data_IF_398273495672
#
_entry.id   IF_398273495672
#
_cell.length_a   1.000
_cell.length_b   1.000
_cell.length_c   1.000
_cell.angle_alpha   90.00
_cell.angle_beta   90.00
_cell.angle_gamma   90.00
#
_symmetry.space_group_name_H-M   'P 1'
#
loop_
_entity.id
_entity.type
_entity.pdbx_description
1 polymer ?
#
# COMPACT_ATOMS: atom_id res chain seq x y z
N UNK A 1 62.58 -26.63 -44.16
CA UNK A 1 62.32 -25.51 -43.02
C UNK A 1 61.01 -25.18 -43.02
N UNK A 2 60.36 -26.08 -41.53
CA UNK A 2 58.97 -26.14 -41.32
C UNK A 2 58.41 -25.13 -40.54
N UNK A 3 57.90 -24.10 -40.58
CA UNK A 3 57.32 -22.58 -40.20
C UNK A 3 55.99 -23.61 -39.52
N UNK A 4 56.16 -23.76 -37.96
CA UNK A 4 55.06 -23.55 -37.09
C UNK A 4 54.31 -22.08 -37.12
N UNK A 5 53.07 -22.47 -37.40
CA UNK A 5 51.61 -21.33 -36.78
C UNK A 5 51.23 -21.74 -35.78
N UNK A 6 51.58 -20.90 -34.80
CA UNK A 6 50.82 -20.93 -34.10
C UNK A 6 49.39 -20.04 -33.62
N UNK A 7 48.90 -20.54 -33.38
CA UNK A 7 47.16 -20.38 -33.46
C UNK A 7 47.08 -19.71 -32.00
N UNK A 8 46.89 -18.30 -31.54
CA UNK A 8 46.37 -17.78 -30.57
C UNK A 8 44.74 -17.59 -30.16
N UNK A 9 44.04 -19.17 -29.44
CA UNK A 9 42.69 -18.91 -29.12
C UNK A 9 42.34 -17.83 -28.06
N UNK A 10 41.85 -16.66 -28.47
CA UNK A 10 41.22 -15.67 -27.46
C UNK A 10 40.27 -16.42 -27.17
N UNK A 11 40.04 -16.59 -25.95
CA UNK A 11 39.00 -16.97 -24.88
C UNK A 11 38.28 -15.30 -24.18
N UNK A 12 37.37 -14.86 -25.35
CA UNK A 12 36.07 -13.85 -24.68
C UNK A 12 35.69 -14.20 -22.94
N UNK A 13 36.00 -13.34 -22.25
CA UNK A 13 35.28 -13.40 -21.29
C UNK A 13 34.04 -12.77 -20.73
N UNK A 14 32.80 -13.71 -20.88
CA UNK A 14 31.24 -13.22 -20.60
C UNK A 14 31.42 -12.89 -19.02
N UNK A 15 31.31 -11.23 -18.78
CA UNK A 15 30.58 -11.07 -17.63
C UNK A 15 29.85 -10.91 -17.95
N UNK A 16 29.09 -11.28 -16.58
CA UNK A 16 27.99 -11.30 -16.50
C UNK A 16 27.00 -9.98 -16.31
N UNK A 17 26.32 -9.44 -17.18
CA UNK A 17 25.30 -8.48 -16.72
C UNK A 17 24.41 -8.39 -15.46
N UNK A 18 24.94 -7.65 -14.48
CA UNK A 18 23.96 -7.57 -12.96
C UNK A 18 23.21 -6.75 -13.83
N UNK A 19 22.15 -7.20 -13.55
CA UNK A 19 20.58 -6.74 -13.32
C UNK A 19 20.81 -5.42 -12.35
N UNK A 20 20.51 -4.48 -12.59
CA UNK A 20 20.69 -3.51 -11.00
C UNK A 20 19.03 -3.85 -11.02
N UNK A 21 19.08 -4.55 -9.46
CA UNK A 21 17.69 -4.44 -8.95
C UNK A 21 16.77 -2.58 -8.93
N UNK A 22 15.98 -2.43 -9.44
CA UNK A 22 14.79 -1.07 -8.99
C UNK A 22 15.30 -0.95 -7.25
N UNK A 23 15.22 0.39 -7.42
CA UNK A 23 15.09 0.88 -5.97
C UNK A 23 13.91 0.10 -4.90
N UNK A 24 12.62 -0.53 -5.50
CA UNK A 24 11.83 -0.69 -5.07
C UNK A 24 11.10 -2.22 -5.44
N UNK A 25 12.80 -3.09 -5.70
CA UNK A 25 12.39 -4.63 -5.69
C UNK A 25 12.48 -5.33 -4.72
N UNK A 26 12.87 -4.66 -3.43
CA UNK A 26 12.49 -5.96 -2.22
C UNK A 26 11.49 -6.19 -1.82
N UNK A 27 11.10 -7.65 -0.99
CA UNK A 27 9.75 -7.81 -0.79
C UNK A 27 9.12 -7.10 0.25
N UNK A 28 9.79 -5.82 0.41
CA UNK A 28 8.87 -5.01 1.86
C UNK A 28 8.23 -4.19 0.96
N UNK A 29 8.66 -3.99 0.07
CA UNK A 29 7.98 -2.57 -1.69
C UNK A 29 6.53 -3.60 -1.70
N UNK A 30 6.81 -5.28 -1.36
CA UNK A 30 5.41 -6.36 -2.26
C UNK A 30 4.48 -6.64 -1.06
N UNK A 31 4.62 -6.42 -0.02
CA UNK A 31 3.84 -6.63 1.23
C UNK A 31 2.63 -6.26 1.29
N UNK A 32 2.28 -5.11 0.48
CA UNK A 32 0.87 -4.59 0.27
C UNK A 32 0.19 -4.89 -1.27
N UNK A 33 1.03 -5.74 -1.62
CA UNK A 33 0.35 -5.42 -3.59
C UNK A 33 -1.18 -6.53 -3.82
N UNK A 34 -1.26 -6.98 -2.46
CA UNK A 34 -2.75 -7.74 -2.21
C UNK A 34 -4.00 -6.86 -2.61
N UNK A 35 -3.94 -5.77 -2.44
CA UNK A 35 -4.35 -4.24 -2.43
C UNK A 35 -4.25 -3.77 -3.85
N UNK A 36 -3.47 -4.09 -5.00
CA UNK A 36 -3.90 -3.37 -5.75
C UNK A 36 -5.25 -3.98 -6.90
N UNK A 37 -5.74 -3.06 -7.53
CA UNK A 37 -6.48 -3.09 -8.48
C UNK A 37 -8.43 -2.49 -8.27
N UNK A 38 -8.93 -2.06 -9.05
CA UNK A 38 -10.05 -1.87 -9.29
C UNK A 38 -11.31 -2.55 -8.16
N UNK A 39 -11.64 -2.04 -7.71
CA UNK A 39 -12.68 -2.47 -6.40
C UNK A 39 -13.85 -1.46 -6.20
N UNK A 40 -14.99 -2.64 -6.72
CA UNK A 40 -16.51 -2.56 -5.37
C UNK A 40 -16.45 -2.31 -4.15
N UNK A 41 -16.87 -1.42 -3.44
CA UNK A 41 -15.81 -1.43 -2.10
C UNK A 41 -17.73 -1.46 -1.05
N UNK A 42 -17.89 -2.59 -0.37
CA UNK A 42 -19.83 -2.45 0.25
C UNK A 42 -19.06 -2.90 2.10
N UNK A 43 -20.61 -2.10 2.24
CA UNK A 43 -20.13 -1.91 3.86
C UNK A 43 -21.22 -3.53 4.59
N UNK A 44 -20.76 -4.04 5.90
CA UNK A 44 -21.40 -5.26 6.03
C UNK A 44 -22.63 -5.84 5.84
N UNK A 45 -23.56 -4.44 5.73
CA UNK A 45 -24.95 -4.43 5.17
C UNK A 45 -25.19 -5.18 3.50
N UNK A 46 -24.02 -4.93 2.86
CA UNK A 46 -23.79 -5.20 1.43
C UNK A 46 -23.99 -3.86 0.86
N UNK A 47 -24.66 -2.95 1.01
CA UNK A 47 -24.58 -1.26 0.52
C UNK A 47 -23.23 -0.97 -0.04
N UNK A 48 -23.17 -0.92 -1.41
CA UNK A 48 -22.55 0.16 -2.31
C UNK A 48 -21.40 1.08 -0.99
N UNK A 49 -20.86 1.42 -0.82
CA UNK A 49 -19.80 2.52 -0.08
C UNK A 49 -19.58 3.32 -1.26
N UNK A 50 -18.55 2.68 -2.10
CA UNK A 50 -18.33 3.18 -3.05
C UNK A 50 -17.37 2.74 -4.17
N UNK A 51 -16.51 3.10 -4.60
CA UNK A 51 -15.80 2.08 -5.78
C UNK A 51 -13.93 2.94 -5.27
N UNK A 52 -13.06 1.85 -5.85
CA UNK A 52 -11.67 2.04 -4.94
C UNK A 52 -10.67 2.02 -6.02
N UNK A 53 -9.65 2.73 -6.94
CA UNK A 53 -8.64 2.24 -7.67
C UNK A 53 -7.22 2.13 -6.94
N UNK A 54 -6.66 1.29 -6.88
CA UNK A 54 -5.05 1.11 -6.27
C UNK A 54 -4.17 0.92 -7.49
N UNK A 55 -3.22 1.86 -8.21
CA UNK A 55 -2.39 1.66 -8.79
C UNK A 55 -1.01 1.48 -8.25
N UNK A 56 -0.26 0.95 -8.74
CA UNK A 56 1.28 0.87 -8.72
C UNK A 56 2.10 1.61 -9.44
N UNK A 57 2.77 3.11 -8.85
CA UNK A 57 3.08 3.92 -9.43
C UNK A 57 4.91 4.35 -9.04
N UNK A 58 5.35 5.02 -9.80
CA UNK A 58 6.72 5.30 -9.59
C UNK A 58 8.07 4.17 -9.78
N UNK A 59 7.55 3.04 -10.68
CA UNK A 59 8.70 1.82 -10.58
C UNK A 59 8.04 0.79 -9.25
N UNK A 60 7.01 0.46 -8.91
CA UNK A 60 6.50 -0.29 -8.09
C UNK A 60 6.57 0.85 -6.69
N UNK A 61 7.54 1.79 -6.19
CA UNK A 61 7.31 2.26 -4.82
C UNK A 61 6.52 2.91 -4.18
N UNK A 62 5.73 3.33 -5.22
CA UNK A 62 4.15 3.75 -4.37
C UNK A 62 2.64 2.87 -4.68
N UNK A 63 1.66 2.88 -4.26
CA UNK A 63 0.62 2.66 -4.27
C UNK A 63 -0.12 3.54 -3.82
N UNK A 64 -0.77 3.65 -5.38
CA UNK A 64 -1.78 4.91 -5.05
C UNK A 64 -3.21 4.95 -5.17
N UNK A 65 -3.63 5.21 -4.06
CA UNK A 65 -5.41 4.68 -3.81
C UNK A 65 -6.20 6.06 -4.13
N UNK A 66 -6.83 5.77 -5.11
CA UNK A 66 -8.46 6.81 -5.62
C UNK A 66 -9.58 6.00 -5.47
N UNK A 67 -10.16 6.81 -3.79
CA UNK A 67 -11.40 6.04 -3.76
C UNK A 67 -12.70 7.25 -4.03
N UNK A 68 -14.13 6.87 -4.72
CA UNK A 68 -15.17 7.64 -4.85
C UNK A 68 -16.26 6.97 -4.13
N UNK A 69 -17.24 7.54 -3.82
CA UNK A 69 -18.44 7.45 -3.36
C UNK A 69 -19.37 7.60 -5.18
N UNK A 70 -18.91 7.85 -5.83
CA UNK A 70 -19.60 8.40 -6.67
C UNK A 70 -20.36 9.35 -6.70
N UNK A 71 -20.30 10.15 -5.67
CA UNK A 71 -21.25 11.53 -5.01
C UNK A 71 -20.21 12.81 -4.46
N UNK A 72 -20.55 13.15 -3.78
CA UNK A 72 -19.54 14.41 -2.80
C UNK A 72 -18.47 13.72 -2.15
N UNK A 73 -18.02 12.86 -1.80
CA UNK A 73 -17.06 12.35 -1.15
C UNK A 73 -16.02 11.95 -1.85
N UNK A 74 -14.96 11.99 -2.23
CA UNK A 74 -13.44 10.89 -2.66
C UNK A 74 -12.13 11.44 -2.41
N UNK A 75 -11.35 10.54 -1.95
CA UNK A 75 -10.02 10.81 -1.43
C UNK A 75 -9.02 10.13 -2.04
N UNK A 76 -7.63 10.21 -2.15
CA UNK A 76 -6.92 9.53 -2.43
C UNK A 76 -5.79 9.21 -1.51
N UNK A 77 -5.47 8.13 -1.55
CA UNK A 77 -3.68 8.18 -0.44
C UNK A 77 -2.48 7.75 -1.52
N UNK A 78 -1.47 8.13 -0.60
CA UNK A 78 -0.23 7.78 -0.95
C UNK A 78 0.58 6.76 -0.33
N UNK A 79 0.67 5.33 0.10
CA UNK A 79 1.38 4.54 0.61
C UNK A 79 2.81 4.05 -0.05
N UNK A 80 3.55 4.03 0.59
CA UNK A 80 4.76 3.17 0.49
C UNK A 80 5.77 3.09 1.52
N UNK A 81 6.33 2.17 1.11
CA UNK A 81 7.51 1.79 1.85
C UNK A 81 8.93 2.02 2.72
N UNK A 82 8.78 3.20 3.80
CA UNK A 82 10.32 3.56 4.03
C UNK A 82 11.56 2.75 4.17
N UNK A 83 12.14 2.84 3.11
CA UNK A 83 13.23 1.70 3.59
C UNK A 83 14.30 1.75 4.81
N UNK A 84 14.52 2.96 4.99
CA UNK A 84 14.91 3.80 5.95
C UNK A 84 14.69 3.34 7.33
N UNK A 85 13.38 3.76 7.65
CA UNK A 85 13.08 3.21 8.96
C UNK A 85 12.38 1.96 9.05
N UNK A 86 12.15 1.47 7.95
CA UNK A 86 11.57 0.09 8.01
C UNK A 86 10.14 -0.08 8.62
N UNK A 87 9.41 0.96 7.53
CA UNK A 87 8.02 1.45 7.99
C UNK A 87 7.29 1.38 6.53
N UNK A 88 6.00 1.17 6.59
CA UNK A 88 4.61 1.09 5.68
C UNK A 88 4.32 3.10 6.22
N UNK A 89 4.22 3.67 5.35
CA UNK A 89 3.65 5.07 5.36
C UNK A 89 2.40 5.26 4.74
N UNK A 90 1.26 5.83 4.76
CA UNK A 90 0.22 6.35 3.84
C UNK A 90 -0.24 7.77 4.53
N UNK A 91 -0.32 8.63 3.12
CA UNK A 91 -0.85 9.97 3.69
C UNK A 91 -2.52 10.14 2.74
N UNK A 92 -3.01 10.24 3.57
CA UNK A 92 -4.62 9.67 2.97
C UNK A 92 -4.90 11.88 2.85
N UNK A 93 -6.01 12.02 1.83
CA UNK A 93 -6.61 13.54 2.03
C UNK A 93 -7.80 12.89 1.08
N UNK A 94 -8.84 13.96 1.40
CA UNK A 94 -10.40 13.99 0.93
C UNK A 94 -10.77 15.25 0.66
N UNK A 95 -12.19 14.97 0.42
CA UNK A 95 -12.44 16.21 -0.07
C UNK A 95 -13.10 17.03 0.94
N UNK A 96 -13.33 16.43 2.54
CA UNK A 96 -13.93 17.01 3.36
C UNK A 96 -12.35 18.18 4.01
N UNK A 97 -11.26 18.16 3.28
CA UNK A 97 -10.52 18.49 4.32
C UNK A 97 -9.20 17.71 5.05
N UNK A 98 -9.80 16.66 5.15
CA UNK A 98 -8.96 15.82 6.27
C UNK A 98 -7.37 15.24 5.48
N UNK A 99 -6.59 15.42 6.66
CA UNK A 99 -4.96 14.77 6.03
C UNK A 99 -5.12 13.94 7.54
N UNK A 100 -5.09 12.77 6.93
CA UNK A 100 -4.25 11.28 7.71
C UNK A 100 -3.05 10.88 7.48
N UNK A 101 -2.70 10.70 8.28
CA UNK A 101 -0.98 10.22 8.40
C UNK A 101 -1.20 9.01 8.98
N UNK A 102 -0.67 7.75 8.60
CA UNK A 102 -0.24 6.90 9.48
C UNK A 102 0.68 5.35 9.10
N UNK A 103 1.16 5.04 10.11
CA UNK A 103 2.63 4.30 9.67
C UNK A 103 2.15 2.56 10.49
N UNK A 104 3.09 1.51 9.81
CA UNK A 104 3.29 0.39 10.41
C UNK A 104 3.21 -0.57 9.38
N UNK A 105 2.99 -1.53 9.26
CA UNK A 105 3.44 -2.62 8.85
C UNK A 105 2.55 -4.03 8.53
N UNK A 106 3.43 -4.98 7.56
CA UNK A 106 2.46 -6.36 7.70
C UNK A 106 2.80 -7.18 9.17
N UNK A 107 1.29 -7.62 9.48
CA UNK A 107 1.16 -8.15 10.78
C UNK A 107 0.28 -9.43 10.63
N UNK A 108 1.13 -10.51 10.69
CA UNK A 108 0.83 -11.37 10.57
C UNK A 108 0.30 -11.50 8.39
N UNK A 109 -0.46 -11.74 7.88
CA UNK A 109 -1.15 -11.50 6.78
C UNK A 109 -2.12 -10.50 6.42
N UNK A 110 -2.06 -9.61 7.57
CA UNK A 110 -2.86 -7.99 7.36
C UNK A 110 -1.69 -7.20 7.30
N UNK A 111 -2.05 -5.97 6.74
CA UNK A 111 -1.22 -5.08 6.91
C UNK A 111 -2.30 -3.77 7.88
N UNK A 112 -1.31 -2.97 8.64
CA UNK A 112 -2.01 -2.27 10.05
C UNK A 112 -1.04 -1.24 9.87
N UNK A 113 -1.80 -0.38 10.08
CA UNK A 113 -1.21 1.05 10.07
C UNK A 113 -1.69 1.31 11.11
N UNK A 114 -1.43 2.69 12.16
CA UNK A 114 -1.65 3.29 13.02
C UNK A 114 -1.86 5.21 12.39
N UNK A 115 -1.87 5.65 13.32
CA UNK A 115 -1.81 7.09 13.62
C UNK A 115 -2.62 8.01 14.44
N UNK A 116 -2.57 9.30 14.47
CA UNK A 116 -3.42 10.21 15.05
C UNK A 116 -3.83 11.84 14.49
N UNK A 117 -4.76 12.19 15.13
CA UNK A 117 -5.23 13.41 14.34
C UNK A 117 -5.71 14.39 15.47
N UNK A 118 -5.15 15.53 15.84
CA UNK A 118 -5.45 16.46 16.75
C UNK A 118 -6.63 17.85 16.28
N UNK A 119 -8.02 17.51 17.24
CA UNK A 119 -8.98 18.00 16.92
C UNK A 119 -8.26 19.57 17.21
N UNK A 120 -9.79 20.77 16.37
CA UNK A 120 -9.59 22.33 17.00
C UNK A 120 -9.51 22.28 18.55
N UNK A 121 -10.33 21.60 19.49
CA UNK A 121 -10.01 21.55 20.62
C UNK A 121 -8.83 20.78 20.92
N UNK A 122 -7.97 20.41 20.53
CA UNK A 122 -6.91 19.92 20.94
C UNK A 122 -6.94 18.46 21.02
N UNK A 123 -7.81 17.82 21.03
CA UNK A 123 -7.85 16.51 21.48
C UNK A 123 -7.51 15.53 20.19
N UNK A 124 -6.92 14.66 21.10
CA UNK A 124 -6.17 13.30 19.91
C UNK A 124 -7.47 12.44 19.44
N UNK A 125 -7.56 11.99 18.70
CA UNK A 125 -7.99 10.64 17.74
C UNK A 125 -6.92 9.77 17.73
N UNK A 126 -6.68 8.58 17.78
CA UNK A 126 -6.21 7.52 17.42
C UNK A 126 -6.67 6.62 16.53
N UNK A 127 -6.21 6.53 15.44
CA UNK A 127 -6.65 5.95 14.54
C UNK A 127 -6.11 4.94 13.84
N UNK A 128 -5.99 3.19 13.43
CA UNK A 128 -6.22 2.42 12.84
C UNK A 128 -6.65 1.60 12.03
N UNK A 129 -6.23 1.13 10.90
CA UNK A 129 -6.95 0.60 9.58
C UNK A 129 -5.82 -0.76 9.19
N UNK A 130 -6.64 -1.48 8.93
CA UNK A 130 -6.37 -2.59 8.74
C UNK A 130 -6.65 -3.09 7.89
N UNK A 131 -6.09 -4.04 6.95
CA UNK A 131 -6.56 -4.62 5.45
C UNK A 131 -5.87 -5.94 5.26
N UNK A 132 -7.10 -6.78 5.62
CA UNK A 132 -6.74 -7.76 5.47
C UNK A 132 -7.32 -8.98 4.43
N UNK A 133 -6.22 -9.73 3.35
CA UNK A 133 -6.36 -10.02 2.09
C UNK A 133 -7.09 -11.54 2.32
N UNK A 134 -8.49 -11.61 1.67
CA UNK A 134 -9.15 -13.00 2.08
C UNK A 134 -8.98 -13.94 0.98
N UNK A 135 -8.79 -15.60 1.13
CA UNK A 135 -8.66 -16.62 0.22
C UNK A 135 -9.49 -16.67 -0.65
N UNK A 136 -10.57 -15.23 -0.96
CA UNK A 136 -11.13 -15.59 -2.46
C UNK A 136 -10.82 -14.43 -3.07
N UNK A 137 -9.52 -13.84 -2.59
CA UNK A 137 -9.26 -12.30 -3.06
C UNK A 137 -10.23 -10.91 -2.68
N UNK A 138 -10.68 -11.09 -2.07
CA UNK A 138 -11.51 -9.90 -1.56
C UNK A 138 -10.51 -9.16 -0.22
N UNK A 139 -10.59 -8.17 0.34
CA UNK A 139 -9.61 -7.50 1.05
C UNK A 139 -10.64 -6.92 2.06
N UNK A 140 -10.81 -6.88 3.02
CA UNK A 140 -11.40 -6.25 3.84
C UNK A 140 -10.57 -5.12 5.14
N UNK A 141 -11.27 -4.02 4.11
CA UNK A 141 -10.51 -2.28 5.52
C UNK A 141 -11.68 -2.58 6.64
N UNK A 142 -10.67 -2.73 7.23
CA UNK A 142 -11.23 -1.84 8.61
C UNK A 142 -10.61 -1.29 9.77
N UNK A 143 -11.47 0.16 9.82
CA UNK A 143 -10.68 1.32 10.31
C UNK A 143 -11.77 1.69 11.82
N UNK A 144 -10.96 1.80 12.37
CA UNK A 144 -11.02 1.95 14.00
C UNK A 144 -10.66 3.68 14.57
N UNK A 145 -11.19 4.09 15.26
CA UNK A 145 -11.06 5.15 15.52
C UNK A 145 -10.93 5.23 17.36
N UNK A 146 -10.49 6.08 18.08
CA UNK A 146 -10.75 6.37 19.35
C UNK A 146 -11.95 7.37 19.88
N UNK A 147 -12.50 7.16 20.86
CA UNK A 147 -13.58 8.08 21.36
C UNK A 147 -13.24 9.06 22.20
N UNK A 148 -13.75 9.93 22.74
CA UNK A 148 -13.65 11.15 23.60
C UNK A 148 -13.01 10.38 25.26
N UNK A 149 -13.67 9.13 25.51
CA UNK A 149 -12.63 8.19 26.44
C UNK A 149 -11.74 6.99 26.07
N UNK A 150 -11.11 7.14 25.02
CA UNK A 150 -10.37 6.86 24.48
C UNK A 150 -10.41 5.39 23.77
N UNK A 151 -12.22 4.92 23.93
CA UNK A 151 -12.55 3.57 23.54
C UNK A 151 -12.34 3.20 21.89
N UNK A 152 -11.57 2.55 21.52
CA UNK A 152 -11.85 2.06 19.82
C UNK A 152 -13.50 1.49 19.54
N UNK A 153 -13.48 2.52 18.82
CA UNK A 153 -14.93 2.39 17.36
C UNK A 153 -14.27 2.06 15.98
N UNK A 154 -15.40 1.38 15.19
CA UNK A 154 -15.42 1.09 14.03
C UNK A 154 -15.46 2.50 13.95
N UNK A 155 -15.02 3.11 12.63
CA UNK A 155 -15.17 4.11 12.13
C UNK A 155 -15.39 3.96 10.44
N UNK A 156 -14.99 3.12 9.79
CA UNK A 156 -15.65 2.26 8.35
C UNK A 156 -14.84 0.82 8.97
N UNK A 157 -15.94 0.04 7.91
CA UNK A 157 -15.71 -1.60 8.36
C UNK A 157 -16.28 -1.54 6.31
N UNK A 158 -15.43 -2.15 5.16
CA UNK A 158 -15.27 -2.36 3.94
C UNK A 158 -14.89 -3.60 3.28
N UNK A 159 -15.57 -3.87 2.80
CA UNK A 159 -15.54 -5.39 1.96
C UNK A 159 -15.25 -4.59 0.79
N UNK A 160 -13.90 -5.07 0.13
CA UNK A 160 -13.50 -5.03 -1.04
C UNK A 160 -13.87 -6.08 -2.60
N UNK A 161 -14.19 -6.52 -3.45
CA UNK A 161 -14.31 -6.92 -4.33
C UNK A 161 -13.89 -6.54 -5.58
N UNK A 162 -13.07 -7.25 -6.48
CA UNK A 162 -12.86 -7.09 -7.65
C UNK A 162 -14.01 -6.92 -8.49
N UNK A 163 -13.61 -5.65 -9.01
CA UNK A 163 -15.04 -5.05 -10.53
C UNK A 163 -14.19 -6.12 -11.92
#
# INVERSE_FOLDING_TARGET
MFRHVIATISVAALTPIATALGACDASEHRQFDFWLGQWNVRTPDGKLAGTNSISSEYGGCVLHERYSTGRDYSGESLNMFDATRKVWHQTWVDTSGALLLLEGGLSGHSMVLEGQTVGADGQATKHRITWTPNVDGSVRQHWESTDSKGQWRTAFDGMYTKQ
#
